data_IF_689604019478
#
_entry.id   IF_689604019478
#
_cell.length_a   1.000
_cell.length_b   1.000
_cell.length_c   1.000
_cell.angle_alpha   90.00
_cell.angle_beta   90.00
_cell.angle_gamma   90.00
#
_symmetry.space_group_name_H-M   'P 1'
#
loop_
_entity.id
_entity.type
_entity.pdbx_description
1 polymer ?
#
# COMPACT_ATOMS: atom_id res chain seq x y z
N UNK A 1 -11.55 -12.69 -5.33
CA UNK A 1 -10.70 -11.49 -4.32
C UNK A 1 -9.12 -12.24 -4.31
N UNK A 2 -8.37 -11.93 -5.01
CA UNK A 2 -7.01 -11.88 -5.55
C UNK A 2 -5.99 -11.52 -3.79
N UNK A 3 -5.45 -12.44 -3.07
CA UNK A 3 -4.88 -11.98 -2.02
C UNK A 3 -3.27 -11.59 -2.95
N UNK A 4 -3.12 -10.59 -2.48
CA UNK A 4 -1.63 -10.23 -3.51
C UNK A 4 -0.35 -9.92 -1.97
N UNK A 5 0.30 -10.95 -2.23
CA UNK A 5 1.66 -11.17 -0.96
C UNK A 5 2.54 -11.37 -1.58
N UNK A 6 3.24 -10.34 -1.07
CA UNK A 6 4.91 -10.09 -1.42
C UNK A 6 5.77 -10.57 0.16
N UNK A 7 6.78 -11.23 -0.53
CA UNK A 7 7.50 -11.65 0.46
C UNK A 7 8.71 -10.69 0.64
N UNK A 8 8.89 -10.47 1.94
CA UNK A 8 10.33 -9.64 2.50
C UNK A 8 11.58 -10.40 1.88
N UNK A 9 12.43 -9.94 1.39
CA UNK A 9 13.53 -10.91 0.75
C UNK A 9 14.18 -11.41 1.98
N UNK A 10 14.50 -11.07 3.21
CA UNK A 10 15.51 -11.47 4.23
C UNK A 10 14.77 -12.66 5.29
N UNK A 11 13.54 -12.26 5.32
CA UNK A 11 12.65 -12.77 6.83
C UNK A 11 12.13 -14.04 6.97
N UNK A 12 11.53 -15.08 5.76
CA UNK A 12 10.41 -15.34 5.32
C UNK A 12 9.05 -15.22 5.87
N UNK A 13 9.14 -13.61 5.83
CA UNK A 13 7.62 -13.17 5.91
C UNK A 13 7.26 -12.84 5.20
N UNK A 14 5.81 -12.40 4.92
CA UNK A 14 4.79 -12.52 4.26
C UNK A 14 4.04 -11.14 4.79
N UNK A 15 3.75 -10.16 4.06
CA UNK A 15 2.75 -9.27 3.80
C UNK A 15 1.53 -9.15 2.68
N UNK A 16 0.38 -9.59 3.80
CA UNK A 16 -1.24 -9.40 2.59
C UNK A 16 -1.54 -8.60 2.94
N UNK A 17 -2.47 -8.03 1.88
CA UNK A 17 -3.81 -7.08 2.52
C UNK A 17 -5.03 -7.71 2.55
N UNK A 18 -5.89 -6.77 3.27
CA UNK A 18 -7.34 -7.35 3.34
C UNK A 18 -8.61 -6.48 2.78
N UNK A 19 -9.08 -6.32 1.91
CA UNK A 19 -9.90 -5.25 2.23
C UNK A 19 -11.11 -5.77 2.31
N UNK A 20 -11.43 -6.27 3.35
CA UNK A 20 -12.92 -6.49 3.77
C UNK A 20 -13.30 -6.10 5.05
N UNK A 21 -12.28 -4.92 5.28
CA UNK A 21 -12.48 -4.07 6.36
C UNK A 21 -12.29 -2.98 5.40
N UNK A 22 -13.55 -1.53 5.33
CA UNK A 22 -13.55 -0.24 4.62
C UNK A 22 -11.84 0.76 5.43
N UNK A 23 -11.21 0.05 6.43
CA UNK A 23 -9.91 -0.09 6.97
C UNK A 23 -9.18 -0.58 6.44
N UNK A 24 -7.52 -0.46 5.67
CA UNK A 24 -6.80 -1.08 4.90
C UNK A 24 -6.08 -1.90 6.33
N UNK A 25 -5.90 -3.06 6.32
CA UNK A 25 -4.91 -3.74 6.96
C UNK A 25 -3.87 -4.59 6.64
N UNK A 26 -2.61 -4.28 7.31
CA UNK A 26 -1.72 -5.46 7.00
C UNK A 26 -1.52 -6.65 7.55
N UNK A 27 -1.08 -7.47 7.08
CA UNK A 27 -0.96 -8.45 7.79
C UNK A 27 0.37 -8.89 7.42
N UNK A 28 0.73 -9.36 8.60
CA UNK A 28 2.15 -10.11 9.14
C UNK A 28 2.42 -11.60 9.58
N UNK A 29 2.56 -12.18 8.11
CA UNK A 29 2.35 -13.53 8.14
C UNK A 29 4.42 -14.52 8.20
N UNK A 30 4.20 -14.81 9.04
CA UNK A 30 5.71 -16.32 9.45
C UNK A 30 5.06 -16.99 7.99
N UNK A 31 6.31 -17.66 7.23
CA UNK A 31 6.35 -18.93 6.24
C UNK A 31 7.09 -19.83 7.36
N UNK A 32 6.55 -20.78 7.86
CA UNK A 32 6.85 -21.87 8.65
C UNK A 32 6.90 -23.31 7.95
N UNK A 33 7.47 -23.72 7.20
CA UNK A 33 8.16 -24.95 6.30
C UNK A 33 7.18 -24.88 4.98
N UNK A 34 5.72 -25.03 4.86
CA UNK A 34 4.82 -25.22 3.97
C UNK A 34 3.33 -24.44 3.87
N UNK A 35 2.89 -23.60 4.93
CA UNK A 35 2.02 -22.86 5.50
C UNK A 35 2.84 -21.22 6.24
N UNK A 36 1.76 -20.53 5.56
CA UNK A 36 1.67 -19.42 6.58
C UNK A 36 1.05 -18.73 7.69
N UNK A 37 1.38 -18.99 8.82
CA UNK A 37 1.24 -18.43 10.02
C UNK A 37 1.08 -17.16 10.19
N UNK A 38 -0.33 -16.29 10.54
CA UNK A 38 -0.40 -15.43 10.98
C UNK A 38 0.57 -14.50 12.07
N UNK A 39 0.55 -13.36 11.96
CA UNK A 39 1.39 -13.21 13.56
C UNK A 39 0.62 -11.86 13.92
N UNK A 40 0.67 -10.54 12.91
CA UNK A 40 0.03 -9.49 13.59
C UNK A 40 -0.66 -9.07 12.42
N UNK A 41 -1.34 -7.35 12.76
CA UNK A 41 -2.21 -6.49 11.79
C UNK A 41 -1.84 -5.32 12.35
N UNK A 42 -1.22 -4.61 11.00
CA UNK A 42 -1.29 -3.22 11.24
C UNK A 42 -2.46 -2.79 10.55
N UNK A 43 -3.04 -1.43 11.19
CA UNK A 43 -4.04 -0.81 10.50
C UNK A 43 -3.62 0.29 10.19
N UNK A 44 -3.94 0.93 9.36
CA UNK A 44 -3.44 2.24 8.49
C UNK A 44 -4.23 3.27 8.01
N UNK A 45 -5.89 2.78 8.36
CA UNK A 45 -6.50 3.97 8.66
C UNK A 45 -7.05 4.75 6.81
N UNK A 46 -6.59 3.65 5.91
CA UNK A 46 -7.01 4.15 4.51
C UNK A 46 -7.24 2.63 3.78
N UNK A 47 -8.00 2.27 2.38
CA UNK A 47 -8.08 1.17 2.39
C UNK A 47 -6.88 0.87 0.87
N UNK A 48 -5.62 0.16 1.28
CA UNK A 48 -4.86 -0.30 0.79
C UNK A 48 -4.91 -0.87 -0.25
N UNK A 49 -4.34 -1.01 -1.25
CA UNK A 49 -4.41 -2.03 -2.39
C UNK A 49 -3.28 -2.54 -2.87
N UNK A 50 -2.28 -2.73 -3.84
CA UNK A 50 -1.15 -3.32 -4.22
C UNK A 50 0.05 -2.66 -2.95
N UNK A 51 0.87 -4.19 -2.62
CA UNK A 51 2.24 -3.67 -2.15
C UNK A 51 2.98 -3.65 -2.46
N UNK A 52 4.24 -2.79 -2.03
CA UNK A 52 5.33 -2.61 -3.23
C UNK A 52 6.74 -3.24 -2.14
N UNK A 53 7.96 -4.13 -2.67
CA UNK A 53 8.72 -4.00 -1.45
C UNK A 53 10.03 -3.50 -1.90
N UNK A 54 10.37 -2.35 -1.61
CA UNK A 54 11.74 -1.56 -1.40
C UNK A 54 12.68 -2.47 -1.05
N UNK A 55 13.68 -3.03 -2.43
CA UNK A 55 14.67 -4.36 -2.38
C UNK A 55 15.54 -4.15 -1.93
N UNK A 56 15.69 -2.70 -1.67
CA UNK A 56 17.10 -2.09 -0.79
C UNK A 56 17.24 -1.98 0.94
N UNK A 57 15.99 -1.49 1.40
CA UNK A 57 15.65 -1.56 2.44
C UNK A 57 14.47 -2.18 3.44
N UNK A 58 14.07 -2.90 2.37
CA UNK A 58 12.85 -3.72 2.77
C UNK A 58 11.20 -2.88 3.70
N UNK A 59 11.13 -1.78 2.88
CA UNK A 59 10.07 -0.81 3.55
C UNK A 59 9.15 -0.99 2.47
N UNK A 60 7.87 -1.22 2.72
CA UNK A 60 7.07 -1.32 2.09
C UNK A 60 6.20 0.15 1.60
N UNK A 61 5.87 -0.28 0.40
CA UNK A 61 5.42 1.18 -0.38
C UNK A 61 3.62 0.46 -0.81
N UNK A 62 2.75 1.46 -0.30
CA UNK A 62 1.47 0.71 -0.45
C UNK A 62 0.86 2.40 -1.53
N UNK A 63 0.08 1.27 -2.56
CA UNK A 63 -1.42 2.44 -3.21
C UNK A 63 -2.19 2.63 -2.32
N UNK A 64 -3.22 3.56 -1.91
CA UNK A 64 -4.10 3.49 -1.02
C UNK A 64 -5.41 4.43 -1.57
N UNK A 65 -6.71 3.85 -1.47
CA UNK A 65 -7.81 4.42 -1.13
C UNK A 65 -7.89 5.56 -0.27
N UNK A 66 -7.98 6.88 0.30
CA UNK A 66 -8.56 7.13 1.63
C UNK A 66 -10.11 7.30 2.06
N UNK A 67 -10.57 7.49 0.26
CA UNK A 67 -12.26 7.23 0.66
C UNK A 67 -12.74 6.23 -0.58
N UNK A 68 -12.38 4.85 -0.07
CA UNK A 68 -12.92 3.46 -0.94
C UNK A 68 -14.82 3.66 -1.46
N UNK A 69 -15.40 4.53 -1.18
CA UNK A 69 -17.07 4.91 -1.27
C UNK A 69 -17.00 5.60 -2.87
N UNK A 70 -16.19 6.42 -2.75
CA UNK A 70 -15.71 7.27 -4.07
C UNK A 70 -15.41 6.12 -5.07
N UNK A 71 -14.31 5.18 -4.98
CA UNK A 71 -13.87 4.82 -5.91
C UNK A 71 -15.19 3.77 -6.41
N UNK A 72 -16.41 3.21 -5.26
CA UNK A 72 -17.29 2.01 -5.77
C UNK A 72 -18.47 3.19 -6.47
N UNK A 73 -18.61 4.40 -6.01
CA UNK A 73 -19.55 5.47 -6.09
C UNK A 73 -18.90 6.46 -7.25
N UNK A 74 -18.51 6.08 -8.39
CA UNK A 74 -17.34 7.28 -8.99
C UNK A 74 -18.53 8.69 -9.49
N UNK A 75 -18.05 9.48 -9.12
CA UNK A 75 -18.65 10.67 -9.89
C UNK A 75 -17.58 11.85 -10.01
N UNK A 76 -17.27 12.47 -11.03
CA UNK A 76 -16.36 12.77 -12.04
C UNK A 76 -15.90 14.23 -11.05
N UNK A 77 -17.21 14.42 -10.63
CA UNK A 77 -17.16 16.07 -9.89
C UNK A 77 -16.57 15.73 -8.59
N UNK A 78 -16.57 14.86 -7.43
CA UNK A 78 -16.10 14.66 -6.37
C UNK A 78 -15.44 13.08 -6.62
N UNK A 79 -13.82 13.36 -7.20
CA UNK A 79 -13.17 12.02 -7.63
C UNK A 79 -12.44 11.43 -6.73
N UNK A 80 -12.14 9.93 -6.61
CA UNK A 80 -11.80 8.95 -5.33
C UNK A 80 -10.61 9.86 -5.24
N UNK A 81 -9.79 10.01 -4.26
CA UNK A 81 -8.72 10.60 -3.70
C UNK A 81 -7.42 9.20 -3.98
N UNK A 82 -6.41 9.60 -4.14
CA UNK A 82 -4.77 9.16 -3.86
C UNK A 82 -4.24 9.55 -2.56
N UNK A 83 -3.33 7.90 -2.23
CA UNK A 83 -2.99 7.97 -0.63
C UNK A 83 -1.47 6.80 -1.32
N UNK A 84 -0.51 7.71 -0.96
CA UNK A 84 0.97 6.78 -0.85
C UNK A 84 1.19 6.27 0.76
N UNK A 85 1.19 4.66 1.10
CA UNK A 85 1.88 4.97 2.69
C UNK A 85 3.18 4.34 2.52
N UNK A 86 4.17 4.60 3.20
CA UNK A 86 5.53 4.00 3.15
C UNK A 86 5.22 3.13 4.99
N UNK A 87 5.66 2.19 4.92
CA UNK A 87 6.03 1.51 5.85
C UNK A 87 7.26 0.54 6.49
N UNK A 88 7.69 1.68 7.45
CA UNK A 88 9.48 1.11 7.42
C UNK A 88 9.01 0.45 8.84
N UNK A 89 10.20 -0.69 9.15
CA UNK A 89 10.62 -1.65 9.86
C UNK A 89 8.94 -2.40 10.46
N UNK A 90 8.19 -3.11 9.07
CA UNK A 90 7.32 -3.85 9.94
C UNK A 90 7.26 -4.73 10.28
N UNK A 91 8.59 -5.27 10.87
CA UNK A 91 8.80 -6.36 11.62
C UNK A 91 9.01 -6.24 13.08
N UNK A 92 9.21 -4.87 13.47
CA UNK A 92 9.48 -4.45 14.73
C UNK A 92 8.13 -4.10 15.28
N UNK A 93 7.91 -4.00 16.82
CA UNK A 93 6.85 -3.82 17.98
C UNK A 93 6.05 -2.58 17.28
N UNK A 94 6.90 -1.16 16.47
CA UNK A 94 6.42 -0.25 16.92
C UNK A 94 7.29 -0.12 14.93
N UNK A 95 6.45 -0.16 14.08
CA UNK A 95 6.15 -0.04 12.25
C UNK A 95 6.09 1.42 12.29
N UNK A 96 6.78 2.02 11.50
CA UNK A 96 6.50 3.34 11.08
C UNK A 96 5.54 3.75 9.93
N UNK A 97 4.46 4.22 10.01
CA UNK A 97 3.74 4.61 8.84
C UNK A 97 3.69 6.17 8.52
N UNK A 98 4.41 6.19 6.86
CA UNK A 98 4.33 7.58 6.55
C UNK A 98 3.58 7.74 5.68
N UNK A 99 2.56 8.94 5.57
CA UNK A 99 2.11 9.58 4.25
C UNK A 99 3.12 10.33 3.28
N UNK A 100 3.58 9.92 2.17
CA UNK A 100 4.57 9.93 1.59
C UNK A 100 3.93 10.69 0.06
N UNK A 101 2.42 10.81 -0.30
CA UNK A 101 2.07 11.31 -1.28
C UNK A 101 0.70 11.21 -1.16
N UNK A 102 -0.43 12.40 -0.72
CA UNK A 102 -1.85 12.36 -1.06
C UNK A 102 -2.26 13.56 -1.81
N UNK A 103 -3.65 13.29 -2.09
CA UNK A 103 -4.49 14.30 -3.04
C UNK A 103 -5.83 13.66 -3.09
N UNK A 104 -6.44 14.86 -3.62
CA UNK A 104 -8.21 14.49 -3.58
C UNK A 104 -8.78 13.97 -4.85
N UNK A 105 -8.33 13.74 -5.40
CA UNK A 105 -8.03 13.04 -6.65
C UNK A 105 -8.59 13.98 -8.05
N UNK A 106 -8.24 15.25 -8.13
CA UNK A 106 -8.09 16.20 -9.03
C UNK A 106 -6.47 16.07 -10.08
N UNK A 107 -5.26 15.97 -9.45
CA UNK A 107 -4.43 15.74 -9.57
C UNK A 107 -3.90 13.96 -10.68
N UNK A 108 -3.94 13.30 -8.56
CA UNK A 108 -4.16 11.37 -9.15
C UNK A 108 -5.17 11.30 -8.75
N UNK A 109 -5.88 10.03 -9.29
CA UNK A 109 -7.48 9.49 -8.84
C UNK A 109 -6.94 8.25 -7.92
N UNK A 110 -7.31 7.61 -7.74
CA UNK A 110 -7.25 6.20 -7.06
C UNK A 110 -6.34 5.58 -7.30
N UNK A 111 -5.11 6.35 -6.73
CA UNK A 111 -3.87 4.85 -6.68
C UNK A 111 -4.13 3.67 -6.07
N UNK A 112 -3.85 2.71 -6.83
CA UNK A 112 -3.33 1.45 -6.38
C UNK A 112 -1.85 1.01 -6.16
N UNK A 113 -0.83 1.40 -6.76
CA UNK A 113 0.38 0.67 -6.36
C UNK A 113 1.36 1.97 -6.31
N UNK A 114 2.27 2.22 -5.48
CA UNK A 114 3.71 3.08 -5.60
C UNK A 114 4.93 2.42 -5.46
N UNK A 115 5.73 2.73 -6.50
CA UNK A 115 7.25 1.73 -6.18
C UNK A 115 8.04 2.80 -6.04
N UNK A 116 9.15 2.55 -5.54
CA UNK A 116 10.20 3.81 -5.47
C UNK A 116 11.96 3.01 -5.84
N UNK A 117 12.41 3.57 -6.99
CA UNK A 117 13.34 3.49 -7.63
C UNK A 117 14.42 4.87 -7.40
N UNK A 118 15.57 4.38 -7.35
CA UNK A 118 16.85 5.49 -7.70
C UNK A 118 15.98 6.88 -7.37
N UNK A 119 15.80 7.43 -6.16
CA UNK A 119 15.14 8.91 -5.82
C UNK A 119 13.78 9.05 -6.29
N UNK A 120 13.15 8.46 -7.35
CA UNK A 120 11.68 8.60 -7.78
C UNK A 120 10.97 7.41 -7.28
N UNK A 121 9.51 8.08 -7.26
CA UNK A 121 8.50 7.32 -6.75
C UNK A 121 7.26 7.16 -7.86
N UNK A 122 7.03 5.70 -8.16
CA UNK A 122 6.55 6.01 -9.83
C UNK A 122 5.01 5.44 -8.83
N UNK A 123 3.72 5.98 -8.88
CA UNK A 123 2.72 5.89 -8.47
C UNK A 123 1.77 5.57 -9.89
N UNK A 124 1.19 4.33 -9.54
CA UNK A 124 -0.13 4.09 -10.36
C UNK A 124 -1.40 3.94 -10.33
N UNK A 125 -2.43 4.03 -10.82
CA UNK A 125 -3.97 4.53 -10.43
C UNK A 125 -4.54 2.98 -11.37
N UNK A 126 -6.18 2.79 -10.54
CA UNK A 126 -6.55 2.00 -11.38
C UNK A 126 -6.83 2.00 -12.86
N UNK A 127 -7.79 3.48 -12.86
CA UNK A 127 -8.17 3.62 -14.37
C UNK A 127 -7.72 4.92 -14.62
N UNK A 128 -6.64 5.73 -14.05
CA UNK A 128 -6.58 7.36 -14.82
C UNK A 128 -5.15 7.01 -15.44
N UNK A 129 -4.14 8.12 -14.59
CA UNK A 129 -2.88 8.09 -15.31
C UNK A 129 -1.68 7.25 -14.27
N UNK A 130 -0.85 7.58 -14.35
CA UNK A 130 0.76 7.26 -13.46
C UNK A 130 1.36 8.82 -13.41
N UNK A 131 1.79 8.77 -11.65
CA UNK A 131 2.55 9.77 -11.72
C UNK A 131 3.85 10.04 -11.33
N UNK A 132 5.01 10.17 -11.89
CA UNK A 132 6.22 10.56 -11.64
C UNK A 132 6.76 11.04 -10.22
N UNK A 133 7.16 10.99 -9.55
CA UNK A 133 7.52 12.25 -8.36
C UNK A 133 9.61 11.97 -7.95
N UNK A 134 9.68 13.03 -8.14
CA UNK A 134 11.35 13.06 -7.14
C UNK A 134 10.94 13.29 -5.83
N UNK A 135 11.73 12.12 -5.22
CA UNK A 135 11.44 12.14 -3.37
C UNK A 135 12.52 13.02 -3.27
N UNK A 136 12.75 13.93 -2.18
CA UNK A 136 13.46 14.91 -1.79
C UNK A 136 13.84 14.30 -0.29
#
# INVERSE_FOLDING_TARGET
FRRVALISGDTHKLCFKSTLVMHGSCYKHAFVSSYSKYITTLTVGSLCDNIEVDHVTGDLWLGCHPNPLKLINFDPKDPPGSEVLRIKNIHSDQPVVTLEYGNDGHELMASTVAARYDGKLLIGTVFHKALSCVLK
#
